data_IF_871481008904
#
_entry.id   IF_871481008904
#
_cell.length_a   1.000
_cell.length_b   1.000
_cell.length_c   1.000
_cell.angle_alpha   90.00
_cell.angle_beta   90.00
_cell.angle_gamma   90.00
#
_symmetry.space_group_name_H-M   'P 1'
#
loop_
_entity.id
_entity.type
_entity.pdbx_description
1 polymer ?
#
# COMPACT_ATOMS: atom_id res chain seq x y z
N UNK A 1 81.26 34.64 -40.70
CA UNK A 1 80.40 33.60 -41.18
C UNK A 1 80.01 32.60 -39.90
N UNK A 2 78.64 33.53 -38.97
CA UNK A 2 78.41 32.63 -38.30
C UNK A 2 77.50 32.03 -38.29
N UNK A 3 76.98 30.76 -38.00
CA UNK A 3 76.09 29.43 -38.04
C UNK A 3 75.07 29.80 -36.40
N UNK A 4 74.20 30.52 -37.00
CA UNK A 4 72.79 30.24 -35.69
C UNK A 4 72.40 29.33 -35.73
N UNK A 5 72.67 28.15 -34.73
CA UNK A 5 71.97 26.70 -34.35
C UNK A 5 70.07 27.32 -33.58
N UNK A 6 69.82 27.30 -33.84
CA UNK A 6 68.25 27.42 -33.38
C UNK A 6 68.16 25.86 -32.36
N UNK A 7 67.65 25.74 -31.06
CA UNK A 7 67.40 24.61 -30.38
C UNK A 7 65.77 24.54 -30.26
N UNK A 8 65.23 23.43 -30.65
CA UNK A 8 63.27 24.03 -30.89
C UNK A 8 63.56 22.61 -29.52
N UNK A 9 62.77 23.77 -28.21
CA UNK A 9 62.52 23.22 -27.35
C UNK A 9 60.96 22.73 -27.50
N UNK A 10 60.49 21.60 -27.65
CA UNK A 10 59.35 20.59 -27.58
C UNK A 10 58.92 20.39 -26.37
N UNK A 11 57.73 21.25 -26.27
CA UNK A 11 57.27 21.21 -24.29
C UNK A 11 56.16 20.42 -24.56
N UNK A 12 56.08 18.92 -24.37
CA UNK A 12 55.46 17.82 -24.39
C UNK A 12 54.39 18.25 -22.62
N UNK A 13 53.43 19.02 -23.22
CA UNK A 13 51.81 19.15 -22.32
C UNK A 13 51.63 17.78 -22.16
N UNK A 14 52.01 17.02 -21.08
CA UNK A 14 50.71 15.92 -20.10
C UNK A 14 49.94 16.63 -19.92
N UNK A 15 48.65 16.21 -20.91
CA UNK A 15 47.86 16.56 -20.10
C UNK A 15 47.42 15.71 -19.23
N UNK A 16 47.55 15.74 -17.80
CA UNK A 16 46.71 14.50 -17.22
C UNK A 16 45.37 14.81 -17.17
N UNK A 17 44.53 13.95 -17.75
CA UNK A 17 43.59 13.25 -18.03
C UNK A 17 42.78 12.66 -16.58
N UNK A 18 42.80 14.08 -15.53
CA UNK A 18 42.17 13.45 -14.04
C UNK A 18 40.76 12.38 -14.46
N UNK A 19 41.02 11.70 -15.12
CA UNK A 19 39.68 10.68 -14.76
C UNK A 19 38.89 10.92 -13.51
N UNK A 20 38.44 11.27 -13.25
CA UNK A 20 37.45 11.45 -11.61
C UNK A 20 37.11 10.39 -11.19
N UNK A 21 37.10 9.53 -9.89
CA UNK A 21 37.30 8.61 -9.47
C UNK A 21 35.66 8.62 -9.66
N UNK A 22 34.85 7.38 -10.29
CA UNK A 22 33.84 6.83 -10.31
C UNK A 22 33.37 6.96 -8.68
N UNK A 23 32.08 7.34 -7.99
CA UNK A 23 31.53 6.89 -6.63
C UNK A 23 30.47 6.04 -6.99
N UNK A 24 30.57 5.38 -5.74
CA UNK A 24 29.66 4.18 -5.56
C UNK A 24 28.28 4.57 -5.11
N UNK A 25 28.23 5.93 -4.18
CA UNK A 25 27.92 6.67 -3.63
C UNK A 25 26.60 7.33 -4.60
N UNK A 26 25.26 6.74 -3.79
CA UNK A 26 23.78 7.45 -4.63
C UNK A 26 23.31 6.10 -4.52
N UNK A 27 22.03 6.46 -5.41
CA UNK A 27 21.28 5.70 -5.33
C UNK A 27 21.26 4.86 -7.11
N UNK A 28 21.06 3.65 -6.76
CA UNK A 28 21.05 2.85 -8.23
C UNK A 28 20.04 1.94 -8.44
N UNK A 29 19.41 1.80 -9.59
CA UNK A 29 18.45 1.62 -10.17
C UNK A 29 18.80 -0.37 -10.88
N UNK A 30 18.42 -1.05 -10.49
CA UNK A 30 18.43 -2.67 -11.37
C UNK A 30 16.89 -3.31 -10.99
N UNK A 31 17.15 -3.86 -12.95
CA UNK A 31 15.94 -4.79 -12.58
C UNK A 31 16.02 -6.46 -13.06
N UNK A 32 15.39 -6.99 -11.59
CA UNK A 32 15.71 -8.69 -11.74
C UNK A 32 14.34 -9.16 -12.04
N UNK A 33 14.98 -9.83 -13.18
CA UNK A 33 13.79 -10.68 -13.84
C UNK A 33 13.96 -12.11 -13.16
N UNK A 34 12.69 -12.66 -12.98
CA UNK A 34 12.57 -13.90 -12.15
C UNK A 34 11.76 -14.99 -12.84
N UNK A 35 12.08 -15.83 -13.63
CA UNK A 35 11.16 -15.94 -14.27
C UNK A 35 10.14 -15.41 -15.44
N UNK A 36 8.25 -15.57 -15.04
CA UNK A 36 8.14 -14.23 -16.18
C UNK A 36 8.36 -12.57 -15.24
N UNK A 37 8.36 -12.55 -14.03
CA UNK A 37 8.62 -11.66 -13.00
C UNK A 37 9.67 -10.71 -13.32
N UNK A 38 9.51 -9.26 -13.10
CA UNK A 38 10.42 -8.76 -12.62
C UNK A 38 10.65 -7.33 -11.55
N UNK A 39 11.32 -7.74 -10.93
CA UNK A 39 11.34 -7.18 -9.99
C UNK A 39 12.37 -5.04 -10.06
N UNK A 40 12.02 -4.52 -9.30
CA UNK A 40 12.47 -2.89 -9.46
C UNK A 40 13.65 -3.27 -8.03
N UNK A 41 14.68 -3.15 -8.29
CA UNK A 41 15.73 -3.03 -7.26
C UNK A 41 16.44 -1.68 -7.31
N UNK A 42 15.93 -0.99 -6.36
CA UNK A 42 17.10 0.45 -5.65
C UNK A 42 17.85 -0.33 -4.98
N UNK A 43 19.02 -0.02 -5.09
CA UNK A 43 20.38 0.27 -4.06
C UNK A 43 21.04 1.57 -3.90
N UNK A 44 20.84 1.65 -2.65
CA UNK A 44 21.20 2.79 -1.85
C UNK A 44 22.80 2.87 -0.80
N UNK A 45 23.71 3.41 -1.63
CA UNK A 45 24.92 3.55 -1.38
C UNK A 45 25.19 4.27 -0.43
N UNK A 46 25.94 4.61 0.49
CA UNK A 46 27.27 5.88 1.41
C UNK A 46 28.01 4.72 1.45
N UNK A 47 29.32 5.54 0.55
CA UNK A 47 30.77 5.16 1.20
C UNK A 47 31.39 5.88 2.15
N UNK A 48 30.81 6.78 2.68
CA UNK A 48 31.01 7.64 4.45
C UNK A 48 30.58 6.81 5.12
N UNK A 49 29.34 6.14 4.99
CA UNK A 49 29.13 5.17 6.07
C UNK A 49 29.37 4.00 6.00
N UNK A 50 30.16 3.49 5.17
CA UNK A 50 30.15 2.34 4.61
C UNK A 50 29.03 1.30 4.39
N UNK A 51 27.58 2.04 4.38
CA UNK A 51 26.58 1.28 4.55
C UNK A 51 25.70 1.06 2.80
N UNK A 52 24.82 -0.02 2.65
CA UNK A 52 24.04 -0.18 1.72
C UNK A 52 22.65 -0.57 2.27
N UNK A 53 21.64 -0.25 1.33
CA UNK A 53 20.03 -0.50 1.83
C UNK A 53 19.74 -0.56 0.04
N UNK A 54 18.78 -1.89 0.50
CA UNK A 54 17.89 -2.20 -0.73
C UNK A 54 16.24 -2.07 -0.61
N UNK A 55 15.62 -1.54 -1.90
CA UNK A 55 14.63 -1.63 -2.10
C UNK A 55 13.90 -2.63 -2.77
N UNK A 56 12.87 -3.45 -2.79
CA UNK A 56 12.15 -3.98 -3.28
C UNK A 56 10.88 -3.46 -4.03
N UNK A 57 10.78 -2.69 -4.67
CA UNK A 57 9.44 -1.94 -5.32
C UNK A 57 8.20 -2.91 -5.41
N UNK A 58 8.16 -3.70 -6.35
CA UNK A 58 7.01 -4.56 -6.50
C UNK A 58 6.48 -5.48 -5.08
N UNK A 59 7.67 -5.45 -4.11
CA UNK A 59 7.05 -5.53 -2.71
C UNK A 59 6.80 -5.17 -1.92
N UNK A 60 6.87 -3.92 -2.16
CA UNK A 60 6.46 -3.03 -1.02
C UNK A 60 8.06 -2.87 0.29
N UNK A 61 9.02 -3.37 0.23
CA UNK A 61 10.31 -3.64 0.80
C UNK A 61 11.20 -2.08 0.67
N UNK A 62 11.49 -1.60 2.05
CA UNK A 62 12.11 -0.54 1.50
C UNK A 62 13.10 -0.55 2.87
N UNK A 63 14.30 0.23 2.57
CA UNK A 63 15.18 0.41 3.62
C UNK A 63 15.99 -0.50 3.99
N UNK A 64 15.84 -2.06 3.60
CA UNK A 64 16.35 -3.34 3.92
C UNK A 64 17.82 -3.06 4.16
N UNK A 65 18.26 -3.48 4.96
CA UNK A 65 20.18 -3.25 5.54
C UNK A 65 20.44 -4.37 4.79
N UNK A 66 21.63 -4.12 3.78
CA UNK A 66 22.80 -5.39 3.40
C UNK A 66 23.96 -4.96 4.37
N UNK A 67 24.35 -6.04 4.57
CA UNK A 67 26.18 -6.23 4.58
C UNK A 67 26.57 -5.99 4.19
N UNK A 68 27.42 -5.09 3.97
CA UNK A 68 28.96 -4.14 2.84
C UNK A 68 29.60 -5.29 3.18
N UNK A 69 30.56 -6.51 2.29
CA UNK A 69 31.39 -7.21 2.65
C UNK A 69 32.92 -6.64 1.82
N UNK A 70 33.05 -6.12 0.85
CA UNK A 70 33.72 -5.04 0.15
C UNK A 70 33.05 -3.72 -0.45
N UNK A 71 33.96 -2.32 -0.31
CA UNK A 71 33.51 -1.17 -0.95
C UNK A 71 34.39 -0.37 -1.36
N UNK A 72 35.21 -0.99 -2.37
CA UNK A 72 36.35 -0.45 -2.68
C UNK A 72 36.79 -0.57 -3.91
N UNK A 73 37.70 0.62 -4.63
CA UNK A 73 37.87 0.60 -5.95
C UNK A 73 37.04 0.02 -6.99
N UNK A 74 36.09 0.82 -6.97
CA UNK A 74 34.73 0.03 -7.84
C UNK A 74 34.13 -0.83 -7.57
N UNK A 75 34.40 -1.79 -6.22
CA UNK A 75 34.32 -2.87 -6.42
C UNK A 75 32.43 -2.61 -5.07
N UNK A 76 32.07 -3.06 -5.14
CA UNK A 76 30.94 -3.42 -4.18
C UNK A 76 30.44 -4.87 -4.17
N UNK A 77 30.39 -5.33 -3.00
CA UNK A 77 29.56 -6.66 -2.36
C UNK A 77 29.06 -6.62 -1.15
N UNK A 78 27.68 -7.35 -1.41
CA UNK A 78 26.59 -6.67 -0.42
C UNK A 78 25.95 -7.95 -0.23
N UNK A 79 25.47 -8.38 0.88
CA UNK A 79 24.76 -9.51 1.08
C UNK A 79 23.26 -9.23 2.06
N UNK A 80 22.60 -10.06 2.18
CA UNK A 80 21.43 -10.67 3.06
C UNK A 80 21.40 -11.81 3.51
N UNK A 81 22.03 -12.39 4.20
CA UNK A 81 22.24 -13.32 4.56
C UNK A 81 21.08 -14.43 4.95
N UNK A 82 20.04 -13.47 6.09
CA UNK A 82 18.78 -14.16 6.20
C UNK A 82 17.98 -14.90 5.34
N UNK A 83 17.88 -14.23 4.26
CA UNK A 83 17.27 -15.10 2.97
C UNK A 83 18.23 -14.85 1.92
N UNK A 84 19.59 -15.39 1.91
CA UNK A 84 20.71 -16.03 0.99
C UNK A 84 20.64 -15.00 -0.21
N UNK A 85 20.66 -13.87 0.35
CA UNK A 85 20.90 -12.85 -1.24
C UNK A 85 21.96 -12.15 -0.75
N UNK A 86 22.47 -11.62 -2.14
CA UNK A 86 24.35 -11.65 -2.55
C UNK A 86 24.43 -10.93 -3.91
N UNK A 87 24.91 -9.71 -4.05
CA UNK A 87 25.28 -8.96 -5.07
C UNK A 87 27.22 -9.08 -4.76
N UNK A 88 27.50 -9.14 -6.04
CA UNK A 88 28.82 -8.20 -6.19
C UNK A 88 29.02 -8.27 -7.48
N UNK A 89 29.43 -6.62 -7.79
CA UNK A 89 29.38 -5.75 -8.68
C UNK A 89 30.70 -5.15 -9.03
N UNK A 90 31.04 -4.50 -10.20
CA UNK A 90 32.04 -3.11 -10.22
C UNK A 90 31.47 -2.03 -10.71
N UNK A 91 31.72 -1.31 -10.42
CA UNK A 91 31.09 0.40 -11.33
C UNK A 91 32.20 0.46 -12.31
N UNK A 92 31.41 0.63 -13.51
CA UNK A 92 32.24 0.76 -14.90
C UNK A 92 31.46 1.76 -15.77
N UNK A 93 32.06 2.39 -16.58
CA UNK A 93 31.58 3.77 -17.35
C UNK A 93 29.97 4.34 -16.57
N UNK A 94 30.04 4.44 -15.40
CA UNK A 94 28.28 5.35 -14.87
C UNK A 94 27.83 4.15 -14.31
N UNK A 95 27.81 2.58 -14.45
CA UNK A 95 26.54 1.54 -14.26
C UNK A 95 27.47 0.32 -13.53
N UNK A 96 26.80 -0.09 -12.33
CA UNK A 96 27.45 -1.01 -11.33
C UNK A 96 27.30 -3.22 -12.27
N UNK A 97 27.67 -3.14 -13.19
CA UNK A 97 27.51 -4.80 -13.41
C UNK A 97 28.19 -5.59 -12.36
N UNK A 98 27.13 -6.80 -12.01
CA UNK A 98 27.57 -7.71 -11.52
C UNK A 98 26.83 -8.89 -11.35
N UNK A 99 26.73 -9.73 -10.90
CA UNK A 99 25.78 -10.98 -10.29
C UNK A 99 25.10 -11.12 -9.21
N UNK A 100 24.20 -10.81 -8.88
CA UNK A 100 23.30 -11.29 -8.19
C UNK A 100 22.55 -12.28 -8.09
N UNK A 101 23.00 -13.32 -6.53
CA UNK A 101 22.81 -14.82 -6.24
C UNK A 101 21.54 -14.98 -5.35
N UNK A 102 20.66 -15.71 -5.05
CA UNK A 102 19.67 -15.70 -4.13
C UNK A 102 19.53 -17.02 -4.06
N UNK A 103 19.95 -17.95 -2.99
CA UNK A 103 19.74 -19.45 -2.52
C UNK A 103 20.16 -19.66 -3.91
N UNK A 104 19.81 -20.94 -4.65
CA UNK A 104 20.03 -21.78 -6.06
C UNK A 104 19.80 -20.60 -7.23
N UNK A 105 19.16 -19.50 -7.33
CA UNK A 105 19.26 -18.78 -8.05
C UNK A 105 20.41 -17.87 -8.38
N UNK A 106 20.95 -17.79 -10.04
CA UNK A 106 22.13 -16.73 -9.98
C UNK A 106 22.01 -16.36 -11.34
N UNK A 107 21.70 -14.60 -11.26
CA UNK A 107 21.94 -14.00 -12.64
C UNK A 107 22.34 -12.83 -12.89
N UNK A 108 23.15 -12.32 -14.08
CA UNK A 108 23.44 -10.88 -14.55
C UNK A 108 22.44 -9.99 -13.71
N UNK A 109 23.06 -8.97 -13.25
CA UNK A 109 22.34 -7.89 -12.56
C UNK A 109 23.31 -6.17 -12.95
N UNK A 110 22.72 -5.70 -13.67
CA UNK A 110 22.90 -4.10 -14.03
C UNK A 110 22.55 -3.05 -13.27
N UNK A 111 23.18 -2.51 -12.29
CA UNK A 111 22.54 -1.51 -11.57
C UNK A 111 22.66 0.12 -12.11
N UNK A 112 22.22 0.87 -13.07
CA UNK A 112 22.23 1.67 -13.49
C UNK A 112 21.92 3.34 -12.12
N UNK A 113 22.86 4.34 -12.51
CA UNK A 113 22.74 5.59 -11.67
C UNK A 113 21.27 6.09 -11.73
N UNK A 114 20.60 6.11 -10.87
CA UNK A 114 19.45 7.52 -10.89
C UNK A 114 18.41 6.95 -9.62
N UNK A 115 17.65 7.71 -9.17
CA UNK A 115 16.26 7.35 -8.48
C UNK A 115 15.43 7.21 -9.34
N UNK A 116 14.55 6.32 -8.99
CA UNK A 116 13.22 6.12 -9.46
C UNK A 116 12.21 6.81 -9.39
N UNK A 117 11.75 8.10 -9.95
CA UNK A 117 10.66 9.00 -9.64
C UNK A 117 9.80 8.43 -9.95
N UNK A 118 9.00 8.00 -8.77
CA UNK A 118 7.30 7.28 -8.93
C UNK A 118 6.67 8.93 -9.23
N UNK A 119 5.61 9.18 -10.11
CA UNK A 119 5.18 10.17 -10.45
C UNK A 119 3.98 9.56 -9.58
N UNK A 120 3.11 9.97 -8.69
CA UNK A 120 1.83 10.31 -8.20
C UNK A 120 1.27 11.68 -7.89
N UNK A 121 0.47 11.55 -9.10
CA UNK A 121 0.01 13.20 -9.50
C UNK A 121 -1.09 13.95 -8.97
N UNK A 122 -1.16 12.82 -7.68
CA UNK A 122 -3.03 12.86 -7.45
C UNK A 122 -2.64 13.00 -5.92
N UNK A 123 -1.66 12.99 -5.91
CA UNK A 123 -0.90 13.03 -3.80
C UNK A 123 -1.43 14.84 -3.45
N UNK A 124 -1.87 15.34 -2.85
CA UNK A 124 -2.25 16.28 -2.32
C UNK A 124 -1.06 16.77 -1.95
N UNK A 125 -0.39 18.57 -2.48
CA UNK A 125 1.03 18.87 -1.47
C UNK A 125 -0.18 20.15 -0.37
N UNK A 126 1.26 20.41 0.80
CA UNK A 126 0.83 21.85 1.33
C UNK A 126 0.99 23.14 0.28
N UNK A 127 0.43 23.94 0.95
CA UNK A 127 -0.38 24.29 2.02
C UNK A 127 -2.06 23.84 1.46
N UNK A 128 -2.70 22.91 2.31
CA UNK A 128 -3.95 22.29 2.16
C UNK A 128 -4.70 23.74 1.80
N UNK A 129 -6.11 23.84 0.99
CA UNK A 129 -6.99 24.33 1.46
C UNK A 129 -8.54 24.35 2.46
N UNK A 130 -7.67 23.23 3.40
CA UNK A 130 -8.52 22.84 4.28
C UNK A 130 -7.73 22.55 5.42
N UNK A 131 -8.07 22.26 6.34
CA UNK A 131 -7.50 22.39 8.11
C UNK A 131 -7.73 20.87 8.37
N UNK A 132 -6.53 20.48 8.21
CA UNK A 132 -6.17 19.15 9.26
C UNK A 132 -5.55 19.29 10.64
N UNK A 133 -5.72 18.44 11.58
CA UNK A 133 -5.44 17.73 12.82
C UNK A 133 -4.38 16.85 13.12
N UNK A 134 -3.66 16.73 14.09
CA UNK A 134 -2.93 15.85 13.87
C UNK A 134 -3.81 15.54 15.73
N UNK A 135 -4.50 13.71 15.83
CA UNK A 135 -5.46 13.59 17.22
C UNK A 135 -5.12 12.45 17.57
N UNK A 136 -5.13 12.00 18.87
CA UNK A 136 -5.06 10.61 19.51
C UNK A 136 -6.14 10.49 20.51
N UNK A 137 -6.46 9.40 20.16
CA UNK A 137 -7.35 8.41 20.72
C UNK A 137 -7.37 7.00 21.36
N UNK A 138 -7.55 6.73 22.21
CA UNK A 138 -7.77 5.81 23.22
C UNK A 138 -8.77 4.65 22.45
N UNK A 139 -7.50 3.16 22.66
CA UNK A 139 -8.70 2.02 22.44
C UNK A 139 -8.45 1.13 23.85
N UNK A 140 -9.24 1.58 24.96
CA UNK A 140 -9.11 0.85 25.94
C UNK A 140 -9.44 -0.54 26.51
N UNK A 141 -9.99 -1.57 24.97
CA UNK A 141 -9.69 -2.75 25.24
C UNK A 141 -8.27 -3.35 24.79
N UNK A 142 -7.47 -2.62 24.04
CA UNK A 142 -6.26 -2.87 23.58
C UNK A 142 -5.42 -2.34 24.77
N UNK A 143 -5.73 -1.36 25.00
CA UNK A 143 -5.05 -0.47 26.51
C UNK A 143 -3.75 0.50 25.50
N UNK A 144 -4.00 0.75 23.95
CA UNK A 144 -3.45 1.21 23.65
C UNK A 144 -3.82 2.94 22.62
N UNK A 145 -3.02 4.14 22.14
CA UNK A 145 -3.52 5.14 22.22
C UNK A 145 -3.00 5.01 20.24
N UNK A 146 -4.00 5.45 19.66
CA UNK A 146 -3.81 5.35 17.95
C UNK A 146 -3.71 7.21 17.72
N UNK A 147 -2.97 7.18 17.12
CA UNK A 147 -2.82 8.49 16.24
C UNK A 147 -3.36 8.80 14.83
N UNK A 148 -3.57 9.92 14.54
CA UNK A 148 -4.08 10.16 13.28
C UNK A 148 -4.63 11.67 12.91
N UNK A 149 -5.39 11.73 12.01
CA UNK A 149 -5.19 13.26 11.06
C UNK A 149 -6.68 12.97 10.88
N UNK A 150 -7.04 13.95 11.34
CA UNK A 150 -8.60 14.55 11.09
C UNK A 150 -8.51 15.44 10.83
N UNK A 151 -9.12 15.67 9.15
CA UNK A 151 -9.44 16.63 8.11
C UNK A 151 -10.60 16.71 8.19
N UNK A 152 -10.90 17.97 7.89
CA UNK A 152 -12.06 18.88 8.20
C UNK A 152 -12.84 19.67 6.65
N UNK A 153 -13.92 19.36 6.19
CA UNK A 153 -13.88 20.42 4.52
C UNK A 153 -13.69 21.69 4.46
N UNK A 154 -12.95 21.90 3.15
CA UNK A 154 -13.02 23.06 2.64
C UNK A 154 -13.57 23.93 2.78
N UNK A 155 -13.40 25.19 3.83
CA UNK A 155 -14.35 26.30 4.13
C UNK A 155 -15.42 26.10 5.29
N UNK A 156 -14.93 24.82 5.52
CA UNK A 156 -15.28 24.60 7.10
C UNK A 156 -15.26 25.28 8.36
N UNK A 157 -16.22 25.46 9.38
CA UNK A 157 -16.33 26.56 10.37
C UNK A 157 -17.09 26.13 11.17
N UNK A 158 -16.29 26.57 12.51
CA UNK A 158 -16.35 25.77 13.92
C UNK A 158 -18.15 25.77 14.27
N UNK A 159 -18.49 25.09 14.65
CA UNK A 159 -19.76 24.96 14.43
C UNK A 159 -20.98 24.07 13.97
N UNK A 160 -20.45 24.31 12.80
CA UNK A 160 -20.84 23.59 11.49
C UNK A 160 -20.62 22.25 11.76
N UNK A 161 -22.30 21.36 11.34
CA UNK A 161 -22.14 19.76 11.22
C UNK A 161 -22.00 19.17 10.44
N UNK A 162 -20.76 18.87 9.79
CA UNK A 162 -20.48 18.05 8.96
C UNK A 162 -20.85 16.63 8.42
N UNK A 163 -20.76 15.38 8.03
CA UNK A 163 -20.45 13.97 7.67
C UNK A 163 -19.18 13.94 7.98
N UNK A 164 -18.44 12.55 8.83
CA UNK A 164 -17.37 12.47 8.39
C UNK A 164 -16.95 10.83 8.42
N UNK A 165 -15.94 9.99 7.51
CA UNK A 165 -15.92 8.87 7.87
C UNK A 165 -14.40 8.59 8.63
N UNK A 166 -14.63 7.24 9.05
CA UNK A 166 -13.62 6.85 9.78
C UNK A 166 -12.71 6.19 8.85
N UNK A 167 -11.46 5.77 8.15
CA UNK A 167 -11.09 5.27 7.39
C UNK A 167 -10.08 3.79 8.13
N UNK A 168 -10.65 2.83 7.12
CA UNK A 168 -9.72 1.68 8.00
C UNK A 168 -9.19 0.85 6.74
N UNK A 169 -7.89 0.88 7.05
CA UNK A 169 -7.12 0.53 6.24
C UNK A 169 -7.17 -1.07 5.95
N UNK A 170 -6.67 -1.70 4.68
CA UNK A 170 -6.41 -3.15 4.66
C UNK A 170 -5.45 -4.27 5.59
N UNK A 171 -5.71 -5.40 5.15
CA UNK A 171 -4.63 -6.09 6.26
C UNK A 171 -2.93 -5.44 5.58
N UNK A 172 -2.51 -6.33 7.36
CA UNK A 172 -0.97 -6.06 7.72
C UNK A 172 -1.12 -4.56 8.38
N UNK A 173 0.49 -4.20 8.51
CA UNK A 173 0.15 -2.90 9.51
C UNK A 173 0.57 -1.76 8.99
N UNK A 174 -0.33 -0.75 8.40
CA UNK A 174 -0.80 0.35 7.86
C UNK A 174 -0.47 1.49 8.78
N UNK A 175 0.42 2.61 8.06
CA UNK A 175 -0.03 3.78 8.09
C UNK A 175 -1.00 4.27 7.88
N UNK A 176 -1.64 5.79 8.62
CA UNK A 176 -2.93 6.27 7.92
C UNK A 176 -3.12 6.80 6.55
N UNK A 177 -2.15 6.91 5.92
CA UNK A 177 -2.48 7.26 4.48
C UNK A 177 -2.79 5.60 3.26
N UNK A 178 -2.60 4.84 4.00
CA UNK A 178 -2.06 2.82 3.36
C UNK A 178 -1.28 3.76 2.54
N UNK A 179 -0.09 3.59 3.00
CA UNK A 179 0.76 3.58 1.94
C UNK A 179 1.22 1.96 1.69
N UNK A 180 0.99 2.07 -0.11
CA UNK A 180 1.54 0.68 -0.68
C UNK A 180 1.78 0.99 -2.05
N UNK A 181 2.75 0.18 -2.10
CA UNK A 181 3.98 0.48 -3.26
C UNK A 181 4.13 1.95 -4.13
N UNK A 182 4.26 2.75 -3.05
CA UNK A 182 4.52 4.03 -3.15
C UNK A 182 3.22 5.03 -3.32
N UNK A 183 2.24 4.29 -3.06
CA UNK A 183 0.78 5.06 -3.20
C UNK A 183 0.39 5.40 -1.79
N UNK A 184 -0.64 6.22 -1.81
CA UNK A 184 -1.29 6.39 -0.54
C UNK A 184 -2.70 7.25 -1.05
N UNK A 185 -3.08 6.05 -1.15
CA UNK A 185 -5.06 6.14 -1.45
C UNK A 185 -5.70 6.74 -0.42
N UNK A 186 -5.33 6.58 0.78
CA UNK A 186 -6.18 7.42 2.12
C UNK A 186 -6.07 8.83 1.84
N UNK A 187 -4.33 8.96 1.72
CA UNK A 187 -4.40 10.83 1.97
C UNK A 187 -4.85 11.47 0.48
N UNK A 188 -4.88 10.51 -0.39
CA UNK A 188 -5.71 11.10 -1.93
C UNK A 188 -7.04 11.60 -1.63
N UNK A 189 -7.86 10.06 -0.98
CA UNK A 189 -8.93 10.22 -1.20
C UNK A 189 -9.75 11.13 0.04
N UNK A 190 -8.60 11.55 1.30
CA UNK A 190 -8.93 12.30 2.11
C UNK A 190 -9.19 13.65 1.47
N UNK A 191 -8.58 14.07 0.74
CA UNK A 191 -8.42 15.35 0.17
C UNK A 191 -9.58 15.54 -0.78
N UNK A 192 -9.56 13.88 -1.38
CA UNK A 192 -11.06 14.50 -2.10
C UNK A 192 -12.37 14.47 -1.51
N UNK A 193 -12.64 14.32 -0.55
CA UNK A 193 -13.50 14.46 0.65
C UNK A 193 -13.90 15.24 1.22
N UNK A 194 -12.45 16.25 1.54
CA UNK A 194 -12.51 17.21 2.09
C UNK A 194 -13.36 18.87 0.89
N UNK A 195 -12.46 18.51 0.09
CA UNK A 195 -13.32 19.37 -1.24
C UNK A 195 -14.93 18.80 -1.59
N UNK A 196 -15.09 17.89 -1.17
CA UNK A 196 -16.78 17.72 -1.34
C UNK A 196 -17.64 17.66 -0.14
N UNK A 197 -17.14 18.48 1.15
CA UNK A 197 -17.55 18.95 1.98
C UNK A 197 -18.03 18.08 3.11
N UNK A 198 -16.80 16.62 3.27
CA UNK A 198 -16.90 15.55 3.78
C UNK A 198 -15.75 15.61 5.02
N UNK A 199 -15.61 15.40 6.32
CA UNK A 199 -14.72 15.55 6.77
C UNK A 199 -14.19 14.19 6.80
N UNK A 200 -12.85 13.67 6.98
CA UNK A 200 -12.46 12.10 7.34
C UNK A 200 -11.43 11.94 8.70
N UNK A 201 -11.25 11.04 9.16
CA UNK A 201 -10.29 10.53 10.19
C UNK A 201 -9.46 9.09 10.05
N UNK A 202 -8.27 9.74 9.58
CA UNK A 202 -7.00 7.89 8.93
C UNK A 202 -6.28 8.15 10.33
N UNK A 203 -6.16 7.01 10.67
CA UNK A 203 -5.11 6.33 11.50
C UNK A 203 -4.35 5.28 11.63
N UNK A 204 -3.15 5.56 12.54
CA UNK A 204 -2.33 4.69 11.67
C UNK A 204 -2.47 3.12 12.86
N UNK A 205 -2.46 2.06 12.66
CA UNK A 205 -3.02 0.70 12.54
C UNK A 205 -1.71 1.06 13.99
N UNK A 206 -2.53 -0.03 15.00
CA UNK A 206 -1.55 -0.21 16.66
C UNK A 206 -0.29 -0.75 16.23
N UNK A 207 0.51 -0.18 16.92
CA UNK A 207 2.14 -0.27 16.65
C UNK A 207 2.67 0.06 15.35
N UNK A 208 1.67 0.83 14.60
CA UNK A 208 2.72 1.28 13.42
C UNK A 208 2.76 3.23 14.19
N UNK A 209 3.62 4.07 13.24
CA UNK A 209 3.82 4.89 12.96
C UNK A 209 3.64 5.92 14.46
N UNK A 210 2.86 6.43 15.00
CA UNK A 210 2.87 6.88 16.08
C UNK A 210 1.96 6.66 17.23
N UNK A 211 1.30 5.61 16.36
CA UNK A 211 0.13 4.44 17.01
C UNK A 211 1.05 3.48 18.06
N UNK A 212 0.20 3.58 19.74
CA UNK A 212 0.93 2.09 20.31
C UNK A 212 -0.12 1.37 20.49
N UNK A 213 0.73 0.42 20.82
CA UNK A 213 0.10 -1.51 21.11
C UNK A 213 1.44 -2.30 19.99
N UNK A 214 0.85 -3.78 20.29
CA UNK A 214 1.54 -4.43 19.05
C UNK A 214 0.32 -5.03 18.32
N UNK A 215 0.97 -4.96 17.11
CA UNK A 215 -0.05 -5.31 15.57
C UNK A 215 0.33 -6.85 15.84
N UNK A 216 1.74 -7.66 15.69
CA UNK A 216 1.91 -8.50 15.63
C UNK A 216 0.83 -10.10 15.99
N UNK A 217 0.15 -9.11 17.41
CA UNK A 217 -0.71 -10.07 17.94
C UNK A 217 -2.21 -9.98 17.54
N UNK A 218 -2.64 -9.18 16.51
CA UNK A 218 -3.84 -8.40 16.26
C UNK A 218 -4.36 -9.80 15.11
N UNK A 219 -5.61 -9.93 15.54
CA UNK A 219 -6.82 -10.67 14.34
C UNK A 219 -7.45 -9.28 14.08
N UNK A 220 -8.26 -9.84 13.09
CA UNK A 220 -9.34 -8.89 12.41
C UNK A 220 -10.21 -7.95 13.66
N UNK A 221 -10.42 -9.17 14.12
CA UNK A 221 -11.79 -8.30 15.99
C UNK A 221 -10.81 -7.54 16.51
N UNK A 222 -9.57 -7.76 16.92
CA UNK A 222 -8.58 -6.90 17.75
C UNK A 222 -9.18 -5.77 16.61
N UNK A 223 -8.62 -5.72 15.32
CA UNK A 223 -8.26 -4.20 14.54
C UNK A 223 -9.68 -3.58 14.16
N UNK A 224 -10.73 -4.63 14.37
CA UNK A 224 -12.21 -4.00 14.66
C UNK A 224 -11.95 -3.17 16.32
N UNK A 225 -11.57 -3.31 17.09
CA UNK A 225 -11.91 -2.80 18.40
C UNK A 225 -11.31 -1.27 18.11
N UNK A 226 -10.17 -1.12 17.54
CA UNK A 226 -9.36 0.08 17.15
C UNK A 226 -10.32 0.84 16.17
N UNK A 227 -10.86 0.72 15.43
CA UNK A 227 -11.98 1.10 14.56
C UNK A 227 -12.95 1.57 15.46
N UNK A 228 -13.66 0.90 16.17
CA UNK A 228 -14.31 0.97 16.92
C UNK A 228 -14.59 2.27 18.34
N UNK A 229 -13.12 2.25 18.69
CA UNK A 229 -12.38 3.28 19.11
C UNK A 229 -12.83 4.43 18.48
N UNK A 230 -11.98 5.18 17.52
CA UNK A 230 -12.32 5.73 16.15
C UNK A 230 -13.66 6.04 16.55
N UNK A 231 -14.62 5.58 15.65
CA UNK A 231 -16.11 5.91 15.94
C UNK A 231 -16.67 6.54 17.19
N UNK A 232 -15.53 5.70 18.33
CA UNK A 232 -16.52 6.20 19.83
C UNK A 232 -15.84 7.94 19.98
N UNK A 233 -14.09 7.97 19.46
CA UNK A 233 -13.79 9.21 19.56
C UNK A 233 -14.89 10.46 18.65
N UNK A 234 -14.84 9.90 17.52
CA UNK A 234 -15.87 11.06 16.81
C UNK A 234 -17.12 11.36 17.36
N UNK A 235 -18.21 10.56 17.71
CA UNK A 235 -18.94 10.75 18.36
C UNK A 235 -18.53 11.46 19.37
N UNK A 236 -17.52 11.62 19.97
CA UNK A 236 -17.48 11.75 21.14
C UNK A 236 -17.27 13.67 21.39
N UNK A 237 -16.62 14.14 20.07
CA UNK A 237 -16.52 15.38 19.57
C UNK A 237 -17.65 16.61 19.19
N UNK A 238 -18.60 15.74 18.76
CA UNK A 238 -20.21 16.16 19.12
C UNK A 238 -20.35 17.38 17.71
N UNK A 239 -19.35 17.22 16.68
CA UNK A 239 -19.04 18.05 15.86
C UNK A 239 -19.65 17.34 13.99
N UNK A 240 -19.99 16.33 14.28
CA UNK A 240 -20.05 15.61 13.18
C UNK A 240 -22.14 15.54 12.99
N UNK A 241 -22.40 15.54 12.11
CA UNK A 241 -24.09 15.41 11.77
C UNK A 241 -24.47 13.79 11.47
N UNK A 242 -23.40 12.92 11.29
CA UNK A 242 -23.23 11.46 11.12
C UNK A 242 -21.50 10.63 10.62
N UNK A 243 -21.71 9.79 11.78
CA UNK A 243 -20.00 9.09 11.22
C UNK A 243 -20.44 7.77 10.55
N UNK A 244 -19.81 7.75 9.62
CA UNK A 244 -19.81 6.52 8.35
C UNK A 244 -18.57 5.91 8.58
N UNK A 245 -18.10 4.48 8.15
CA UNK A 245 -16.88 3.88 8.07
C UNK A 245 -16.86 3.20 6.84
N UNK A 246 -15.73 3.74 6.38
CA UNK A 246 -14.73 3.40 5.01
C UNK A 246 -13.84 2.66 5.15
N UNK A 247 -13.92 1.71 4.92
CA UNK A 247 -12.55 0.72 4.68
C UNK A 247 -12.34 0.03 3.38
N UNK A 248 -11.11 -0.37 3.21
CA UNK A 248 -10.17 -0.45 2.31
C UNK A 248 -9.85 -2.40 2.46
N UNK A 249 -9.97 -3.13 1.52
CA UNK A 249 -9.77 -4.74 1.71
C UNK A 249 -10.34 -5.37 3.23
N UNK A 250 -9.67 -5.77 4.56
CA UNK A 250 -9.71 -6.28 5.44
C UNK A 250 -10.47 -4.99 6.28
N UNK A 251 -9.59 -3.40 5.85
CA UNK A 251 -10.39 -2.59 6.60
C UNK A 251 -12.16 -2.49 6.25
N UNK A 252 -13.00 -2.87 5.09
CA UNK A 252 -13.82 -3.40 4.41
C UNK A 252 -14.77 -4.35 5.13
N UNK A 253 -14.35 -5.36 5.66
CA UNK A 253 -14.54 -6.37 6.46
C UNK A 253 -15.13 -6.08 7.77
N UNK A 254 -14.07 -5.17 8.34
CA UNK A 254 -14.22 -4.65 9.61
C UNK A 254 -15.59 -3.43 9.56
N UNK A 255 -15.26 -2.96 8.30
CA UNK A 255 -16.94 -1.90 8.43
C UNK A 255 -17.90 -3.08 8.41
N UNK A 256 -18.25 -3.90 7.73
CA UNK A 256 -19.38 -4.96 7.42
C UNK A 256 -19.75 -5.50 9.45
N UNK A 257 -18.71 -5.57 9.41
CA UNK A 257 -18.46 -6.01 11.44
C UNK A 257 -19.35 -4.52 12.31
N UNK A 258 -18.61 -3.90 11.70
CA UNK A 258 -19.06 -2.73 13.24
C UNK A 258 -20.41 -2.18 12.42
N UNK A 259 -21.01 -2.21 11.31
CA UNK A 259 -22.20 -2.18 11.02
C UNK A 259 -23.34 -3.09 11.43
N UNK A 260 -23.07 -3.97 11.16
CA UNK A 260 -23.95 -5.14 12.00
C UNK A 260 -24.17 -4.75 13.63
N UNK A 261 -23.20 -4.08 14.64
CA UNK A 261 -23.38 -4.29 15.46
C UNK A 261 -23.87 -2.53 16.13
N UNK A 262 -24.51 -2.30 14.56
CA UNK A 262 -25.16 -1.02 14.53
C UNK A 262 -23.93 0.68 15.28
N UNK A 263 -22.81 0.75 14.59
CA UNK A 263 -21.82 0.92 15.29
C UNK A 263 -21.91 2.77 14.19
N UNK A 264 -22.14 1.96 12.44
CA UNK A 264 -21.86 3.46 11.70
C UNK A 264 -23.36 3.80 11.18
N UNK A 265 -23.47 4.76 10.92
CA UNK A 265 -24.72 5.78 10.44
C UNK A 265 -24.72 5.39 8.78
N UNK A 266 -23.24 5.07 7.63
CA UNK A 266 -23.34 4.39 7.05
C UNK A 266 -21.99 3.84 6.55
N UNK A 267 -21.78 3.05 5.43
CA UNK A 267 -20.55 2.06 5.04
C UNK A 267 -20.37 2.42 3.75
N UNK A 268 -19.26 2.91 3.71
CA UNK A 268 -18.20 2.90 2.06
C UNK A 268 -17.17 1.81 2.01
N UNK A 269 -17.62 0.25 1.53
CA UNK A 269 -16.36 -1.07 1.61
C UNK A 269 -15.77 -0.41 0.10
N UNK A 270 -14.28 -0.39 0.01
CA UNK A 270 -13.80 -0.71 -1.34
C UNK A 270 -13.27 -1.81 -1.18
N UNK A 271 -13.31 -2.84 -1.91
CA UNK A 271 -13.05 -4.51 -2.40
C UNK A 271 -12.77 -4.99 -0.96
N UNK A 272 -13.68 -4.61 0.11
CA UNK A 272 -14.05 -5.52 1.40
C UNK A 272 -13.62 -6.60 1.15
N UNK A 273 -13.64 -7.80 1.94
CA UNK A 273 -14.25 -9.34 1.57
C UNK A 273 -15.49 -9.43 2.48
N UNK A 274 -16.75 -9.65 2.28
CA UNK A 274 -18.11 -10.08 2.58
C UNK A 274 -18.24 -11.61 2.26
N UNK A 275 -17.36 -12.48 1.91
CA UNK A 275 -17.69 -13.36 1.87
C UNK A 275 -17.05 -14.59 2.98
N UNK A 276 -16.90 -16.32 2.58
CA UNK A 276 -16.12 -16.71 3.93
C UNK A 276 -14.78 -16.61 3.11
N UNK A 277 -13.67 -16.03 4.16
CA UNK A 277 -12.46 -16.05 3.61
C UNK A 277 -11.07 -17.12 3.01
N UNK A 278 -11.69 -18.14 3.45
CA UNK A 278 -10.69 -19.42 3.14
C UNK A 278 -10.95 -19.68 1.70
N UNK A 279 -12.19 -19.22 1.43
CA UNK A 279 -12.76 -19.88 0.26
C UNK A 279 -12.15 -18.68 -1.01
N UNK A 280 -12.12 -17.11 -0.37
CA UNK A 280 -11.64 -16.05 -1.17
C UNK A 280 -10.03 -16.18 -1.27
N UNK A 281 -9.15 -17.05 -0.50
CA UNK A 281 -8.42 -17.04 -0.37
C UNK A 281 -7.32 -18.03 -1.57
N UNK A 282 -8.68 -19.09 -1.45
CA UNK A 282 -8.36 -20.02 -2.79
C UNK A 282 -8.58 -19.39 -3.90
N UNK A 283 -9.72 -18.46 -4.40
CA UNK A 283 -9.55 -17.69 -5.41
C UNK A 283 -8.41 -16.65 -5.95
N UNK A 284 -7.82 -16.23 -4.86
CA UNK A 284 -6.96 -15.15 -4.99
C UNK A 284 -5.61 -16.18 -5.05
N UNK A 285 -5.83 -17.02 -4.62
CA UNK A 285 -4.35 -17.80 -5.11
C UNK A 285 -3.83 -18.13 -6.42
N UNK A 286 -5.33 -18.75 -6.69
CA UNK A 286 -5.23 -18.98 -8.48
C UNK A 286 -5.28 -18.34 -9.51
N UNK A 287 -6.55 -17.02 -8.82
CA UNK A 287 -5.86 -15.67 -9.72
C UNK A 287 -4.39 -15.30 -10.00
N UNK A 288 -4.01 -14.87 -9.01
CA UNK A 288 -2.65 -14.84 -9.67
C UNK A 288 -1.69 -15.58 -9.71
N UNK A 289 -1.74 -17.08 -9.71
CA UNK A 289 -0.57 -17.37 -10.30
C UNK A 289 -1.04 -18.18 -11.96
N UNK A 290 -2.05 -17.31 -11.94
CA UNK A 290 -2.59 -17.25 -13.14
C UNK A 290 -1.97 -16.35 -13.76
N UNK A 291 -1.83 -15.25 -13.51
CA UNK A 291 -1.44 -14.07 -14.09
C UNK A 291 0.02 -14.45 -13.96
N UNK A 292 0.58 -15.04 -13.18
CA UNK A 292 1.89 -15.27 -13.05
C UNK A 292 2.89 -16.42 -14.04
N UNK A 293 1.51 -16.87 -14.62
CA UNK A 293 2.01 -17.91 -15.93
C UNK A 293 1.60 -19.49 -15.42
N UNK A 294 0.75 -19.57 -14.54
CA UNK A 294 0.41 -20.92 -14.09
C UNK A 294 -0.56 -21.60 -15.23
N UNK A 295 -0.46 -22.28 -15.39
CA UNK A 295 -1.80 -23.21 -16.66
C UNK A 295 -2.63 -23.81 -15.87
N UNK A 296 -2.28 -24.19 -14.47
CA UNK A 296 -3.47 -25.58 -13.58
C UNK A 296 -3.43 -24.35 -12.63
N UNK A 297 -4.67 -24.88 -11.59
CA UNK A 297 -4.93 -24.11 -10.50
C UNK A 297 -3.53 -24.67 -9.90
N UNK A 298 -3.16 -23.66 -8.26
CA UNK A 298 -2.35 -24.07 -7.15
C UNK A 298 -2.88 -24.78 -6.18
N UNK A 299 -3.83 -24.71 -6.26
CA UNK A 299 -4.70 -25.10 -4.65
C UNK A 299 -6.37 -25.69 -5.76
N UNK A 300 -6.41 -26.84 -4.69
CA UNK A 300 -7.49 -27.31 -5.54
C UNK A 300 -9.02 -27.47 -4.58
N UNK A 301 -8.81 -27.30 -3.19
CA UNK A 301 -9.34 -27.34 -2.34
C UNK A 301 -9.43 -26.28 -1.02
N UNK A 302 -10.31 -25.62 -0.15
CA UNK A 302 -10.05 -25.10 0.95
C UNK A 302 -9.60 -25.33 1.99
N UNK A 303 -9.20 -26.76 1.76
CA UNK A 303 -8.15 -27.51 3.02
C UNK A 303 -6.62 -27.72 2.71
N UNK A 304 -6.53 -27.58 1.17
CA UNK A 304 -5.37 -27.37 1.09
C UNK A 304 -4.69 -26.00 0.70
N UNK A 305 -5.56 -24.89 0.57
CA UNK A 305 -5.58 -23.54 0.71
C UNK A 305 -5.08 -23.50 1.91
N UNK A 306 -6.22 -23.80 3.53
CA UNK A 306 -5.65 -23.34 4.62
C UNK A 306 -4.20 -23.57 5.57
N UNK A 307 -3.96 -25.65 4.43
CA UNK A 307 -2.46 -26.32 4.65
C UNK A 307 -1.66 -25.04 4.61
N UNK A 308 -1.52 -24.79 2.75
CA UNK A 308 -0.38 -23.80 2.37
C UNK A 308 -0.59 -22.99 2.90
N UNK A 309 -1.23 -22.06 3.79
CA UNK A 309 -1.25 -20.18 3.66
C UNK A 309 -0.59 -21.13 5.42
N UNK A 310 -1.11 -22.20 6.18
CA UNK A 310 -0.67 -21.64 7.32
C UNK A 310 0.91 -22.48 7.69
N UNK A 311 1.31 -22.67 6.25
CA UNK A 311 2.79 -23.43 5.78
C UNK A 311 3.83 -21.92 6.05
N UNK A 312 3.26 -20.93 5.34
CA UNK A 312 3.87 -19.88 4.84
C UNK A 312 3.63 -19.00 6.48
N UNK A 313 2.43 -18.78 6.72
CA UNK A 313 2.05 -17.47 7.95
C UNK A 313 1.23 -18.80 9.00
N UNK A 314 2.20 -18.56 10.04
CA UNK A 314 1.49 -19.44 11.25
C UNK A 314 0.86 -18.24 12.29
N UNK A 315 0.88 -17.19 11.88
CA UNK A 315 0.32 -15.83 12.47
C UNK A 315 -0.70 -15.77 13.36
N UNK A 316 -1.25 -15.68 14.75
CA UNK A 316 -2.49 -15.45 15.17
C UNK A 316 -3.76 -15.26 14.26
N UNK A 317 -2.98 -14.16 13.32
CA UNK A 317 -4.09 -13.34 12.24
C UNK A 317 -5.07 -14.18 11.16
N UNK A 318 -3.59 -14.56 10.24
CA UNK A 318 -4.15 -15.97 9.52
C UNK A 318 -4.75 -17.31 9.59
N UNK A 319 -4.44 -17.70 11.29
CA UNK A 319 -5.50 -18.56 11.93
C UNK A 319 -6.54 -18.19 11.75
N UNK A 320 -6.96 -16.75 12.79
CA UNK A 320 -8.53 -16.40 12.76
C UNK A 320 -9.21 -15.76 11.56
N UNK A 321 -8.25 -15.58 10.70
CA UNK A 321 -9.01 -14.81 9.55
C UNK A 321 -9.35 -15.81 8.41
N UNK A 322 -8.40 -16.82 8.62
CA UNK A 322 -9.55 -18.37 7.78
C UNK A 322 -10.52 -19.09 8.31
N UNK A 323 -10.58 -18.51 9.52
CA UNK A 323 -12.24 -19.36 10.06
C UNK A 323 -13.27 -18.39 9.94
N UNK A 324 -12.82 -16.50 9.32
CA UNK A 324 -13.98 -15.38 9.18
C UNK A 324 -14.95 -16.00 8.56
N UNK A 325 -16.21 -15.74 8.18
CA UNK A 325 -17.16 -15.41 7.60
C UNK A 325 -17.48 -14.62 7.41
N UNK A 326 -17.48 -13.42 6.96
CA UNK A 326 -17.72 -12.10 6.66
C UNK A 326 -19.24 -12.17 6.43
N UNK A 327 -20.12 -12.79 5.35
CA UNK A 327 -21.38 -12.77 4.97
C UNK A 327 -22.23 -12.82 5.94
N UNK A 328 -22.03 -13.44 7.30
CA UNK A 328 -23.08 -13.46 8.42
C UNK A 328 -23.00 -11.75 9.58
N UNK A 329 -22.33 -11.36 8.51
CA UNK A 329 -22.54 -9.92 8.94
C UNK A 329 -23.68 -8.84 8.66
N UNK A 330 -23.25 -9.21 6.94
CA UNK A 330 -24.34 -8.56 5.83
C UNK A 330 -25.77 -8.18 6.61
N UNK A 331 -26.51 -9.67 6.87
CA UNK A 331 -28.06 -9.47 6.83
C UNK A 331 -28.43 -8.49 8.51
N UNK A 332 -27.59 -8.41 9.05
CA UNK A 332 -27.51 -7.40 10.39
C UNK A 332 -27.38 -6.27 10.03
N UNK A 333 -26.80 -5.48 8.92
CA UNK A 333 -26.78 -3.98 8.79
C UNK A 333 -27.82 -3.18 8.13
N UNK A 334 -27.99 -2.47 9.44
CA UNK A 334 -29.28 -1.97 9.13
C UNK A 334 -29.00 -0.28 8.35
N UNK A 335 -27.52 0.25 8.07
CA UNK A 335 -27.05 1.55 7.79
C UNK A 335 -27.23 0.79 6.37
N UNK A 336 -27.17 1.65 5.59
CA UNK A 336 -26.56 2.49 3.71
C UNK A 336 -25.25 1.75 3.50
N UNK A 337 -25.13 1.15 2.61
CA UNK A 337 -23.99 0.39 2.27
C UNK A 337 -23.87 0.59 0.94
N UNK A 338 -22.07 1.33 0.51
CA UNK A 338 -21.66 1.02 -1.16
C UNK A 338 -20.48 0.30 -0.97
N UNK A 339 -20.95 -0.48 -1.62
CA UNK A 339 -19.73 -1.95 -1.54
C UNK A 339 -18.98 -2.08 -3.30
N UNK A 340 -17.70 -1.60 -3.33
CA UNK A 340 -17.09 -1.29 -4.83
C UNK A 340 -15.84 -2.03 -5.03
N UNK A 341 -15.77 -2.52 -6.24
CA UNK A 341 -14.78 -3.68 -6.54
C UNK A 341 -14.14 -3.26 -7.93
N UNK A 342 -13.10 -3.71 -7.90
CA UNK A 342 -12.63 -3.72 -9.37
C UNK A 342 -12.90 -5.02 -10.35
N UNK A 343 -13.05 -5.02 -11.54
CA UNK A 343 -12.81 -5.89 -12.12
C UNK A 343 -11.72 -6.76 -12.22
N UNK A 344 -10.38 -6.55 -12.49
CA UNK A 344 -9.21 -6.73 -12.49
C UNK A 344 -8.60 -7.37 -11.00
N UNK A 345 -9.30 -6.57 -9.82
CA UNK A 345 -9.43 -7.13 -8.78
C UNK A 345 -9.01 -8.93 -8.60
N UNK A 346 -7.77 -9.03 -8.23
CA UNK A 346 -7.32 -10.45 -8.19
C UNK A 346 -7.23 -10.26 -6.48
N UNK A 347 -7.09 -9.89 -5.75
CA UNK A 347 -6.64 -10.16 -4.56
C UNK A 347 -7.76 -10.10 -3.42
N UNK A 348 -9.48 -9.19 -3.90
CA UNK A 348 -10.53 -10.09 -3.80
C UNK A 348 -11.64 -10.15 -5.18
N UNK A 349 -11.65 -11.19 -5.78
CA UNK A 349 -12.24 -11.23 -7.16
C UNK A 349 -13.72 -10.78 -7.00
N UNK A 350 -13.71 -9.86 -8.03
CA UNK A 350 -14.85 -8.92 -7.92
C UNK A 350 -16.64 -9.86 -8.03
N UNK A 351 -16.79 -11.20 -8.51
CA UNK A 351 -17.61 -11.38 -9.09
C UNK A 351 -18.21 -12.52 -7.69
N UNK A 352 -17.40 -13.30 -7.11
CA UNK A 352 -17.58 -13.91 -6.01
C UNK A 352 -18.03 -13.19 -4.80
N UNK A 353 -17.53 -11.79 -4.56
CA UNK A 353 -17.69 -10.86 -3.85
C UNK A 353 -18.93 -10.61 -3.11
N UNK A 354 -19.22 -9.89 -4.47
CA UNK A 354 -20.74 -8.55 -4.73
C UNK A 354 -21.24 -9.93 -4.90
N UNK A 355 -21.71 -11.12 -5.52
CA UNK A 355 -22.52 -11.88 -5.26
C UNK A 355 -23.23 -12.48 -3.87
N UNK A 356 -22.11 -12.36 -2.87
CA UNK A 356 -22.05 -13.05 -1.54
C UNK A 356 -22.80 -11.84 -0.97
N UNK A 357 -22.61 -10.27 -1.37
CA UNK A 357 -23.26 -8.82 -0.76
C UNK A 357 -24.68 -8.47 -1.40
N UNK A 358 -25.35 -9.25 -3.24
CA UNK A 358 -26.26 -9.09 -3.24
C UNK A 358 -27.34 -10.04 -2.52
N UNK A 359 -26.57 -11.37 -1.96
CA UNK A 359 -28.16 -12.19 -1.24
C UNK A 359 -27.89 -11.77 0.40
N UNK A 360 -26.99 -11.20 0.69
CA UNK A 360 -26.88 -11.13 1.94
C UNK A 360 -27.14 -9.96 2.45
N UNK A 361 -27.18 -8.41 2.04
CA UNK A 361 -27.13 -7.53 2.52
C UNK A 361 -28.99 -6.78 2.79
N UNK A 362 -29.87 -6.60 3.12
CA UNK A 362 -30.89 -6.15 3.62
C UNK A 362 -31.03 -5.13 2.71
N UNK A 363 -32.32 -5.25 2.41
CA UNK A 363 -33.09 -4.38 1.15
C UNK A 363 -33.10 -3.02 1.33
N UNK A 364 -32.25 -1.98 0.81
CA UNK A 364 -31.79 -0.33 1.37
C UNK A 364 -31.93 0.17 -0.11
N UNK A 365 -32.78 1.29 -0.44
CA UNK A 365 -33.20 1.66 -1.34
C UNK A 365 -31.80 2.67 -1.78
N UNK A 366 -30.94 2.87 -0.85
CA UNK A 366 -29.46 3.71 -0.80
C UNK A 366 -28.65 3.06 -0.95
N UNK A 367 -28.56 1.65 -0.93
CA UNK A 367 -27.36 0.56 -1.01
C UNK A 367 -26.89 0.57 -2.71
N UNK A 368 -25.66 0.68 -2.74
CA UNK A 368 -24.76 0.59 -3.92
C UNK A 368 -24.07 -0.67 -3.89
N UNK A 369 -24.16 -1.33 -4.95
CA UNK A 369 -22.82 -2.89 -5.13
C UNK A 369 -23.27 -2.18 -6.54
N UNK A 370 -21.21 -2.14 -7.10
CA UNK A 370 -20.95 -1.59 -7.93
C UNK A 370 -19.24 -2.24 -8.57
N UNK A 371 -18.85 -2.72 -9.73
CA UNK A 371 -17.87 -3.14 -9.92
C UNK A 371 -17.56 -2.19 -11.04
N UNK A 372 -16.35 -1.83 -10.94
CA UNK A 372 -15.52 -0.69 -11.95
C UNK A 372 -14.27 -1.37 -13.05
N UNK A 373 -15.12 -1.52 -14.39
CA UNK A 373 -14.57 -2.15 -15.60
C UNK A 373 -12.78 -1.82 -15.43
N UNK A 374 -12.09 -2.64 -15.35
CA UNK A 374 -10.43 -2.55 -15.54
C UNK A 374 -9.40 -1.88 -14.72
N UNK A 375 -10.41 -2.33 -13.13
CA UNK A 375 -9.68 -1.56 -11.94
C UNK A 375 -9.37 -2.53 -11.21
N UNK A 376 -7.85 -2.77 -10.25
CA UNK A 376 -7.51 -3.45 -10.27
C UNK A 376 -8.06 -3.33 -8.20
N UNK A 377 -7.41 -4.29 -7.41
CA UNK A 377 -7.27 -3.64 -5.60
C UNK A 377 -7.73 -2.35 -5.28
N UNK A 378 -6.98 -1.46 -5.89
CA UNK A 378 -6.50 -0.26 -5.16
C UNK A 378 -7.36 0.82 -6.08
N UNK A 379 -8.20 0.32 -6.96
CA UNK A 379 -8.83 0.95 -8.12
C UNK A 379 -8.16 1.72 -8.82
N UNK A 380 -6.82 1.43 -9.30
CA UNK A 380 -6.46 1.54 -10.55
C UNK A 380 -6.44 0.96 -11.53
N UNK A 381 -6.59 2.14 -12.89
CA UNK A 381 -6.71 1.11 -14.63
C UNK A 381 -5.73 0.19 -14.76
N UNK A 382 -5.67 -1.11 -14.52
CA UNK A 382 -4.70 -1.85 -14.44
C UNK A 382 -5.32 -3.03 -15.37
N UNK A 383 -4.58 -2.80 -16.62
CA UNK A 383 -4.80 -3.93 -17.86
C UNK A 383 -5.09 -5.42 -16.99
N UNK A 384 -3.97 -5.91 -16.72
CA UNK A 384 -3.75 -7.36 -15.91
C UNK A 384 -4.19 -7.47 -14.88
N UNK A 385 -4.31 -6.63 -13.65
CA UNK A 385 -4.56 -6.66 -12.41
C UNK A 385 -3.67 -7.56 -11.46
N UNK A 386 -2.14 -7.61 -12.00
CA UNK A 386 -1.16 -8.09 -11.18
C UNK A 386 -0.93 -6.81 -10.40
N UNK A 387 -0.85 -7.55 -8.84
CA UNK A 387 -0.45 -6.32 -7.97
C UNK A 387 1.27 -6.21 -8.52
N UNK A 388 1.80 -6.96 -8.92
CA UNK A 388 3.41 -6.52 -9.12
C UNK A 388 3.59 -4.90 -10.27
N UNK A 389 2.30 -5.06 -10.80
CA UNK A 389 2.12 -3.48 -11.86
C UNK A 389 2.06 -2.52 -11.27
N UNK A 390 1.36 -2.32 -10.27
CA UNK A 390 0.94 -1.42 -9.69
C UNK A 390 1.91 -0.43 -8.79
N UNK A 391 3.44 -0.78 -8.77
CA UNK A 391 4.18 0.03 -8.55
C UNK A 391 4.57 1.24 -9.29
N UNK A 392 4.07 0.77 -10.98
CA UNK A 392 4.49 1.27 -11.99
C UNK A 392 2.95 2.10 -12.69
N UNK A 393 2.27 2.44 -12.22
CA UNK A 393 0.78 3.07 -11.97
C UNK A 393 1.05 3.98 -11.81
N UNK A 394 1.05 5.45 -12.51
CA UNK A 394 0.81 6.58 -11.81
C UNK A 394 -0.20 7.35 -10.98
N UNK A 395 -1.13 6.59 -11.64
CA UNK A 395 -2.63 6.93 -10.75
C UNK A 395 -2.82 5.84 -9.80
N UNK A 396 -3.21 6.60 -8.28
CA UNK A 396 -3.06 6.44 -7.37
C UNK A 396 -4.80 5.69 -7.06
N UNK A 397 -5.78 5.83 -7.56
CA UNK A 397 -7.26 5.95 -7.36
C UNK A 397 -7.94 6.68 -8.61
N UNK A 398 -8.85 5.62 -8.71
CA UNK A 398 -9.70 5.95 -9.97
C UNK A 398 -10.70 7.51 -9.67
N UNK A 399 -10.45 8.15 -10.33
CA UNK A 399 -11.36 9.45 -10.25
C UNK A 399 -13.14 9.36 -10.62
N UNK A 400 -13.21 8.34 -10.98
CA UNK A 400 -14.70 8.12 -11.15
C UNK A 400 -15.10 7.21 -9.90
N UNK A 401 -14.25 6.45 -9.28
CA UNK A 401 -14.57 6.05 -7.46
C UNK A 401 -14.64 6.87 -6.94
N UNK A 402 -13.66 7.68 -6.84
CA UNK A 402 -13.57 9.15 -6.09
C UNK A 402 -14.94 9.51 -5.67
N UNK A 403 -15.25 10.20 -7.11
CA UNK A 403 -16.50 11.22 -7.30
C UNK A 403 -17.89 10.18 -6.80
N UNK A 404 -17.92 9.06 -7.28
CA UNK A 404 -18.71 8.37 -6.83
C UNK A 404 -18.80 8.03 -5.45
N UNK A 405 -17.84 7.61 -4.61
CA UNK A 405 -17.83 7.69 -3.11
C UNK A 405 -18.19 9.09 -2.68
N UNK A 406 -17.95 10.54 -2.95
CA UNK A 406 -18.18 11.48 -2.35
C UNK A 406 -19.66 11.79 -2.79
N UNK A 407 -20.45 11.58 -4.00
CA UNK A 407 -21.75 12.10 -3.92
C UNK A 407 -22.09 10.92 -3.40
N UNK A 408 -21.91 9.68 -3.20
CA UNK A 408 -23.45 8.72 -2.48
C UNK A 408 -23.21 8.93 -0.92
N UNK A 409 -22.01 9.25 -0.21
CA UNK A 409 -21.80 10.14 1.16
C UNK A 409 -22.95 10.97 0.88
N UNK A 410 -22.80 12.38 0.52
CA UNK A 410 -23.44 13.38 0.24
C UNK A 410 -25.06 13.13 0.11
N UNK A 411 -25.38 12.11 -0.95
CA UNK A 411 -27.01 11.87 -0.93
C UNK A 411 -27.18 10.91 0.38
N UNK A 412 -26.67 10.21 0.77
CA UNK A 412 -27.20 9.30 2.44
C UNK A 412 -27.10 10.53 3.36
N UNK A 413 -26.36 11.54 3.81
CA UNK A 413 -25.91 12.07 4.86
C UNK A 413 -27.11 13.76 4.83
N UNK A 414 -27.26 14.40 3.50
CA UNK A 414 -27.70 15.41 3.17
C UNK A 414 -29.12 15.15 3.29
N UNK A 415 -30.00 14.19 3.27
CA UNK A 415 -31.06 13.66 3.55
C UNK A 415 -32.02 13.69 4.52
N UNK A 416 -31.07 14.28 5.65
CA UNK A 416 -31.42 14.30 6.79
C UNK A 416 -32.04 15.89 7.10
N UNK A 417 -31.94 16.67 6.42
CA UNK A 417 -32.17 18.46 6.38
C UNK A 417 -34.17 18.66 5.89
#
# INVERSE_FOLDING_TARGET
>A
MKKAIYFFLILMLTASIQVGAQSLDGTWKGVLSVGSQKLTLILHVSEAERSAKLDVMEQGAKGLPLTVNVMENDSLNVAMTQIGLHYAGRLRNGVIEGTFSQNSFTTQLIFNKGEVVQKRPQEPKPPFPYRVENIQFENQSAKGTLSGTLTYPEGYKEGQKVSVVLMVTGSGPQNRDEELMGHKPFLVLADRLARHGIASLRYDDRGVGQSTGDFSSATTAALATDALAGIKYLRGLKKFSCVGILGHSEGGSIAYMLGAGGNADFIVSLAGPACKFDTLMMLQLNGLSKVQGAKEDVVHSVAETRQLLLSKDNSLWMKSALDMNFSKFLPLIKCPVMALSGSNDLNVPAEFNMLSLQNGLPHNSKNVIKIYPGLNHLFQHSPTGNPLDDVNIDETMSEEVMNDVCTWINKVTNNNH
#
